data_IF_630907333034
#
_entry.id   IF_630907333034
#
_cell.length_a   1.000
_cell.length_b   1.000
_cell.length_c   1.000
_cell.angle_alpha   90.00
_cell.angle_beta   90.00
_cell.angle_gamma   90.00
#
_symmetry.space_group_name_H-M   'P 1'
#
loop_
_entity.id
_entity.type
_entity.pdbx_description
1 polymer ?
#
# COMPACT_ATOMS: atom_id res chain seq x y z
N UNK A 1 29.75 8.94 34.84
CA UNK A 1 30.84 9.73 33.81
C UNK A 1 30.31 8.45 33.02
N UNK A 2 29.68 8.93 31.72
CA UNK A 2 29.51 10.20 30.84
C UNK A 2 29.72 9.11 29.31
N UNK A 3 28.79 9.21 28.52
CA UNK A 3 28.64 8.78 27.25
C UNK A 3 27.53 9.30 26.77
N UNK A 4 27.54 10.61 25.97
CA UNK A 4 26.65 11.75 25.54
C UNK A 4 27.26 12.42 24.36
N UNK A 5 26.63 11.84 23.17
CA UNK A 5 27.26 12.36 22.10
C UNK A 5 27.14 12.23 20.85
N UNK A 6 25.86 11.55 20.35
CA UNK A 6 24.94 11.26 19.52
C UNK A 6 23.96 11.78 18.92
N UNK A 7 23.16 12.43 19.81
CA UNK A 7 21.89 12.94 19.85
C UNK A 7 21.73 14.52 19.55
N UNK A 8 22.68 15.41 19.11
CA UNK A 8 22.64 16.57 18.64
C UNK A 8 22.81 16.91 17.41
N UNK A 9 22.55 16.35 16.59
CA UNK A 9 23.85 15.78 15.09
C UNK A 9 22.06 15.81 14.28
N UNK A 10 20.64 15.73 14.75
CA UNK A 10 19.61 15.55 13.65
C UNK A 10 18.65 16.73 14.85
N UNK A 11 18.83 17.42 15.58
CA UNK A 11 17.70 18.65 15.66
C UNK A 11 17.58 19.63 15.00
N UNK A 12 19.16 19.68 14.09
CA UNK A 12 19.31 21.07 13.83
C UNK A 12 18.33 21.02 12.07
N UNK A 13 18.15 20.13 11.95
CA UNK A 13 17.10 20.42 10.77
C UNK A 13 16.07 20.50 10.62
N UNK A 14 15.23 20.39 11.80
CA UNK A 14 13.70 20.41 12.32
C UNK A 14 13.34 22.09 12.90
N UNK A 15 14.46 23.08 12.89
CA UNK A 15 14.32 24.24 13.52
C UNK A 15 14.36 25.42 12.59
N UNK A 16 15.07 25.02 11.43
CA UNK A 16 15.59 25.54 9.86
C UNK A 16 14.27 26.73 9.44
N UNK A 17 12.81 25.78 9.73
CA UNK A 17 11.71 25.78 8.07
C UNK A 17 10.85 27.19 8.87
N UNK A 18 10.94 28.00 10.76
CA UNK A 18 10.33 29.13 10.26
C UNK A 18 10.97 30.06 11.18
N UNK A 19 11.50 30.99 9.96
CA UNK A 19 11.82 32.66 10.16
C UNK A 19 12.85 32.91 9.35
N UNK A 20 12.82 33.43 8.11
CA UNK A 20 13.56 34.64 7.87
C UNK A 20 13.28 35.32 6.01
N UNK A 21 11.79 36.07 6.40
CA UNK A 21 11.80 37.07 4.86
C UNK A 21 12.56 37.97 5.58
N UNK A 22 13.98 38.38 4.80
CA UNK A 22 14.54 39.46 4.78
C UNK A 22 15.57 39.82 3.91
N UNK A 23 15.18 40.28 3.01
CA UNK A 23 16.56 41.04 2.07
C UNK A 23 17.82 40.53 1.73
N UNK A 24 18.24 40.04 0.68
CA UNK A 24 19.04 40.03 0.30
C UNK A 24 18.79 40.86 -1.39
N UNK A 25 18.92 42.28 -1.16
CA UNK A 25 19.28 43.30 -2.41
C UNK A 25 20.50 43.93 -1.60
N UNK A 26 21.48 44.27 -1.70
CA UNK A 26 22.55 45.38 -1.46
C UNK A 26 23.75 44.77 -2.25
N UNK A 27 23.83 45.59 -3.36
CA UNK A 27 24.93 45.88 -4.41
C UNK A 27 25.54 46.53 -3.18
N UNK A 28 27.04 46.48 -3.12
CA UNK A 28 28.17 47.34 -3.04
C UNK A 28 29.29 46.61 -3.63
N UNK A 29 29.38 46.82 -5.08
CA UNK A 29 30.35 46.60 -6.00
C UNK A 29 31.26 48.38 -5.23
N UNK A 30 32.40 47.64 -4.98
CA UNK A 30 33.95 48.50 -4.85
C UNK A 30 34.60 47.88 -5.22
N UNK A 31 35.11 48.26 -6.69
CA UNK A 31 36.07 48.32 -7.98
C UNK A 31 37.36 47.42 -7.59
N UNK A 32 37.57 46.75 -8.61
CA UNK A 32 38.78 46.15 -8.49
C UNK A 32 38.62 45.73 -10.18
N UNK A 33 39.41 46.27 -11.32
CA UNK A 33 39.11 46.18 -12.89
C UNK A 33 39.72 44.45 -13.24
N UNK A 34 38.88 43.55 -14.16
CA UNK A 34 39.25 43.06 -14.39
C UNK A 34 38.39 42.36 -15.89
N UNK A 35 38.69 42.10 -16.66
CA UNK A 35 37.82 42.46 -18.14
C UNK A 35 36.57 41.40 -18.16
N UNK A 36 34.68 41.70 -17.71
CA UNK A 36 33.36 41.62 -18.14
C UNK A 36 33.83 40.55 -19.05
N UNK A 37 34.56 38.96 -19.31
CA UNK A 37 33.99 38.57 -20.13
C UNK A 37 32.82 37.33 -19.75
N UNK A 38 31.83 38.23 -20.30
CA UNK A 38 30.50 36.92 -19.55
C UNK A 38 30.21 36.33 -20.46
N UNK A 39 31.12 34.81 -20.05
CA UNK A 39 30.84 33.27 -21.08
C UNK A 39 29.13 33.73 -21.40
N UNK A 40 29.10 33.17 -22.98
CA UNK A 40 27.76 32.96 -23.26
C UNK A 40 27.27 31.64 -22.44
N UNK A 41 25.70 31.74 -22.01
CA UNK A 41 25.61 30.43 -21.15
C UNK A 41 25.72 29.44 -22.28
N UNK A 42 26.58 28.50 -21.36
CA UNK A 42 26.49 27.13 -22.12
C UNK A 42 25.49 26.62 -22.82
N UNK A 43 25.06 26.21 -23.95
CA UNK A 43 24.22 25.69 -24.17
C UNK A 43 24.21 24.28 -23.66
N UNK A 44 24.08 23.42 -22.64
CA UNK A 44 24.19 22.42 -21.62
C UNK A 44 23.01 21.47 -22.41
N UNK A 45 23.78 20.40 -23.70
CA UNK A 45 22.58 19.54 -24.10
C UNK A 45 22.14 18.73 -23.08
N UNK A 46 21.27 19.13 -22.37
CA UNK A 46 21.01 18.14 -21.51
C UNK A 46 19.05 16.88 -22.24
N UNK A 47 19.17 16.28 -21.93
CA UNK A 47 17.72 15.21 -22.58
C UNK A 47 16.86 15.84 -21.66
N UNK A 48 17.20 16.27 -20.30
CA UNK A 48 15.97 17.07 -19.51
C UNK A 48 16.30 18.74 -19.98
N UNK A 49 14.94 19.07 -20.09
CA UNK A 49 14.54 20.35 -20.49
C UNK A 49 14.61 21.32 -19.27
N UNK A 50 14.39 20.69 -18.02
CA UNK A 50 13.82 21.88 -16.92
C UNK A 50 15.63 21.97 -16.19
N UNK A 51 15.58 23.71 -16.62
CA UNK A 51 16.91 24.10 -15.56
C UNK A 51 15.83 24.71 -14.78
N UNK A 52 16.34 23.84 -13.74
CA UNK A 52 15.55 24.30 -11.86
C UNK A 52 14.32 23.89 -11.72
N UNK A 53 13.90 22.58 -11.56
CA UNK A 53 12.50 22.36 -10.91
C UNK A 53 12.53 23.21 -9.63
N UNK A 54 11.34 23.90 -9.59
CA UNK A 54 11.00 23.95 -8.40
C UNK A 54 9.99 23.43 -8.03
N UNK A 55 9.83 22.75 -6.51
CA UNK A 55 9.09 21.83 -6.48
C UNK A 55 7.45 21.85 -5.73
N UNK A 56 6.66 22.03 -6.58
CA UNK A 56 5.00 22.20 -6.37
C UNK A 56 4.36 21.69 -5.35
N UNK A 57 4.04 21.96 -4.54
CA UNK A 57 3.33 20.56 -3.27
C UNK A 57 3.20 19.46 -4.24
N UNK A 58 3.70 18.39 -3.73
CA UNK A 58 3.38 17.09 -4.33
C UNK A 58 1.56 16.83 -4.02
N UNK A 59 1.22 16.14 -4.52
CA UNK A 59 -0.09 15.17 -4.17
C UNK A 59 0.26 13.94 -3.39
N UNK A 60 -0.72 13.83 -2.40
CA UNK A 60 -0.40 12.54 -1.45
C UNK A 60 -1.26 11.24 -2.02
N UNK A 61 -0.41 10.17 -2.95
CA UNK A 61 -0.36 9.17 -3.31
C UNK A 61 -1.18 7.80 -2.66
N UNK A 62 -1.20 7.74 -1.37
CA UNK A 62 -2.09 6.93 -0.35
C UNK A 62 -3.28 6.78 -0.69
N UNK A 63 -3.95 7.66 -1.08
CA UNK A 63 -5.77 7.56 -1.05
C UNK A 63 -6.02 6.57 -2.62
N UNK A 64 -5.08 6.27 -3.47
CA UNK A 64 -5.04 6.01 -4.70
C UNK A 64 -5.08 4.70 -4.19
N UNK A 65 -3.57 4.47 -3.51
CA UNK A 65 -3.36 2.85 -3.28
C UNK A 65 -4.49 2.08 -2.75
N UNK A 66 -5.13 2.81 -1.58
CA UNK A 66 -6.26 2.37 -0.32
C UNK A 66 -7.42 1.90 -1.17
N UNK A 67 -7.70 3.19 -2.18
CA UNK A 67 -9.17 2.88 -2.30
C UNK A 67 -8.82 1.51 -3.29
N UNK A 68 -8.04 1.35 -4.23
CA UNK A 68 -7.84 0.41 -5.63
C UNK A 68 -7.52 -1.13 -4.80
N UNK A 69 -7.37 -1.15 -3.45
CA UNK A 69 -6.82 -2.21 -2.88
C UNK A 69 -8.32 -2.98 -2.46
N UNK A 70 -8.83 -1.32 -2.17
CA UNK A 70 -10.29 -1.85 -1.09
C UNK A 70 -11.62 -2.29 -2.18
N UNK A 71 -11.70 -1.72 -3.43
CA UNK A 71 -12.09 -1.82 -4.16
C UNK A 71 -11.62 -3.44 -5.11
N UNK A 72 -10.64 -4.10 -5.00
CA UNK A 72 -10.64 -5.21 -5.68
C UNK A 72 -10.78 -6.40 -4.31
N UNK A 73 -10.59 -5.95 -3.02
CA UNK A 73 -10.70 -6.66 -2.28
C UNK A 73 -11.90 -6.74 -1.25
N UNK A 74 -12.59 -5.96 -1.77
CA UNK A 74 -14.52 -5.70 -1.74
C UNK A 74 -14.95 -7.02 -2.61
N UNK A 75 -14.63 -6.91 -3.61
CA UNK A 75 -15.42 -7.51 -4.59
C UNK A 75 -14.68 -9.20 -4.16
N UNK A 76 -13.99 -9.33 -4.49
CA UNK A 76 -13.08 -10.73 -3.55
C UNK A 76 -13.78 -11.25 -2.54
N UNK A 77 -13.59 -10.57 -1.31
CA UNK A 77 -14.62 -11.10 -0.14
C UNK A 77 -15.81 -11.35 -0.25
N UNK A 78 -17.27 -10.92 -1.42
CA UNK A 78 -18.49 -10.56 -1.30
C UNK A 78 -18.16 -12.70 -2.18
N UNK A 79 -17.40 -12.73 -3.21
CA UNK A 79 -17.21 -14.46 -3.76
C UNK A 79 -16.58 -14.75 -2.91
N UNK A 80 -15.86 -14.58 -1.72
CA UNK A 80 -14.98 -15.56 -0.76
C UNK A 80 -16.51 -15.89 0.26
N UNK A 81 -17.48 -15.13 0.48
CA UNK A 81 -18.60 -15.54 0.90
C UNK A 81 -19.26 -16.26 0.39
N UNK A 82 -19.43 -16.36 -0.78
CA UNK A 82 -20.40 -17.30 -1.67
C UNK A 82 -21.89 -16.51 -2.35
N UNK A 83 -21.49 -14.89 -2.19
CA UNK A 83 -22.58 -14.44 -2.23
C UNK A 83 -22.65 -14.55 -4.45
N UNK A 84 -23.97 -14.49 -4.21
CA UNK A 84 -24.42 -14.99 -6.12
C UNK A 84 -23.66 -16.33 -6.35
N UNK A 85 -22.96 -16.97 -5.34
CA UNK A 85 -22.89 -18.50 -6.11
C UNK A 85 -24.14 -19.46 -5.74
N UNK A 86 -23.89 -20.85 -6.69
CA UNK A 86 -24.75 -22.16 -6.25
C UNK A 86 -24.20 -22.36 -4.90
N UNK A 87 -25.27 -22.91 -3.84
CA UNK A 87 -25.39 -23.45 -2.65
C UNK A 87 -24.57 -22.37 -1.77
N UNK A 88 -24.29 -21.15 -2.20
CA UNK A 88 -23.27 -20.24 -1.85
C UNK A 88 -21.80 -20.76 -1.45
N UNK A 89 -20.75 -21.66 -1.85
CA UNK A 89 -20.00 -22.53 -2.45
C UNK A 89 -18.65 -21.34 -3.04
N UNK A 90 -17.79 -20.58 -1.91
CA UNK A 90 -16.91 -20.21 -3.08
C UNK A 90 -15.96 -21.08 -3.47
N UNK A 91 -15.84 -22.09 -2.74
CA UNK A 91 -14.61 -23.03 -4.05
C UNK A 91 -15.22 -24.51 -4.45
N UNK A 92 -16.49 -24.19 -5.12
CA UNK A 92 -17.17 -24.81 -5.97
C UNK A 92 -16.36 -24.22 -7.54
N UNK A 93 -16.57 -25.12 -8.50
CA UNK A 93 -16.16 -25.09 -10.13
C UNK A 93 -16.73 -23.88 -10.35
N UNK A 94 -17.91 -23.78 -9.81
CA UNK A 94 -18.57 -22.67 -10.82
C UNK A 94 -18.52 -21.00 -10.18
N UNK A 95 -17.79 -20.23 -10.56
CA UNK A 95 -17.33 -19.30 -9.44
C UNK A 95 -16.82 -17.89 -10.27
N UNK A 96 -16.53 -16.65 -9.51
CA UNK A 96 -16.61 -15.43 -10.35
C UNK A 96 -14.59 -14.98 -10.85
N UNK A 97 -14.07 -15.84 -10.47
CA UNK A 97 -12.15 -16.15 -11.14
C UNK A 97 -11.91 -15.45 -11.98
N UNK A 98 -12.94 -15.37 -13.19
CA UNK A 98 -12.81 -14.65 -13.95
C UNK A 98 -13.53 -13.14 -13.85
N UNK A 99 -14.34 -12.55 -13.51
CA UNK A 99 -14.29 -11.27 -12.79
C UNK A 99 -13.70 -10.70 -12.13
N UNK A 100 -13.07 -11.25 -10.88
CA UNK A 100 -12.15 -10.61 -10.17
C UNK A 100 -10.65 -10.84 -10.70
N UNK A 101 -10.06 -11.00 -11.93
CA UNK A 101 -8.86 -11.31 -12.60
C UNK A 101 -8.89 -9.58 -12.92
N UNK A 102 -9.31 -9.10 -13.59
CA UNK A 102 -9.23 -7.89 -13.75
C UNK A 102 -8.94 -6.60 -12.79
N UNK A 103 -9.85 -6.64 -12.09
CA UNK A 103 -9.46 -5.55 -10.94
C UNK A 103 -8.01 -5.75 -10.16
N UNK A 104 -7.86 -7.47 -10.15
CA UNK A 104 -6.82 -8.08 -9.39
C UNK A 104 -5.50 -7.59 -10.38
N UNK A 105 -5.88 -7.84 -11.54
CA UNK A 105 -4.33 -7.12 -12.17
C UNK A 105 -4.19 -5.19 -12.39
N UNK A 106 -5.52 -4.62 -12.89
CA UNK A 106 -5.41 -3.36 -12.71
C UNK A 106 -5.71 -2.84 -11.67
N UNK A 107 -6.39 -2.81 -11.01
CA UNK A 107 -6.87 -1.93 -10.10
C UNK A 107 -5.73 -2.52 -8.68
N UNK A 108 -6.17 -3.84 -7.80
CA UNK A 108 -4.95 -4.18 -7.08
C UNK A 108 -3.83 -4.40 -7.45
N UNK A 109 -3.35 -4.66 -8.21
CA UNK A 109 -2.45 -4.56 -9.22
C UNK A 109 -1.66 -3.35 -9.81
N UNK A 110 -1.51 -3.04 -10.38
CA UNK A 110 -1.05 -1.91 -11.16
C UNK A 110 -0.85 -0.46 -10.45
N UNK A 111 -2.53 -0.22 -10.46
CA UNK A 111 -2.41 0.96 -10.15
C UNK A 111 -2.24 0.98 -8.56
N UNK A 112 -2.41 0.18 -7.74
CA UNK A 112 -1.98 0.28 -6.84
C UNK A 112 -0.12 0.14 -6.04
N UNK A 113 1.09 -0.92 -7.33
CA UNK A 113 2.01 -0.60 -7.64
C UNK A 113 2.34 0.68 -7.89
N UNK A 114 1.81 1.56 -9.30
CA UNK A 114 1.85 2.93 -9.34
C UNK A 114 1.95 3.44 -7.66
N UNK A 115 0.85 3.92 -7.33
CA UNK A 115 0.35 4.64 -5.93
C UNK A 115 1.59 4.17 -4.56
N UNK A 116 2.03 2.89 -4.65
CA UNK A 116 3.59 2.83 -4.03
C UNK A 116 5.07 3.17 -4.56
N UNK A 117 5.10 3.60 -5.91
CA UNK A 117 5.87 4.27 -6.56
C UNK A 117 5.60 5.65 -6.35
N UNK A 118 4.76 6.08 -6.39
CA UNK A 118 4.48 7.87 -5.83
C UNK A 118 4.83 8.00 -4.65
N UNK A 119 5.05 7.44 -3.76
CA UNK A 119 5.30 7.32 -2.13
C UNK A 119 6.59 7.63 -1.99
N UNK A 120 7.36 6.85 -2.58
CA UNK A 120 8.55 7.68 -2.72
C UNK A 120 8.83 9.06 -2.50
N UNK A 121 8.24 9.60 -3.79
CA UNK A 121 8.59 10.96 -4.40
C UNK A 121 8.09 12.29 -2.32
N UNK A 122 7.33 11.66 -1.86
CA UNK A 122 6.85 11.90 -0.60
C UNK A 122 7.46 11.53 0.39
N UNK A 123 8.68 10.51 0.48
CA UNK A 123 9.39 9.80 1.44
C UNK A 123 8.45 9.22 2.52
N UNK A 124 7.59 8.65 2.29
CA UNK A 124 6.45 7.63 2.54
C UNK A 124 7.13 6.29 2.22
N UNK A 125 8.22 5.63 3.38
CA UNK A 125 9.12 4.61 2.75
C UNK A 125 8.08 3.59 3.60
N UNK A 126 6.71 3.38 4.07
CA UNK A 126 6.25 2.66 4.93
C UNK A 126 4.83 2.22 3.56
N UNK A 127 3.90 3.58 3.29
CA UNK A 127 3.22 3.34 2.22
C UNK A 127 3.99 3.01 0.69
N UNK A 128 5.46 3.39 0.99
CA UNK A 128 5.68 2.57 -0.99
C UNK A 128 5.88 1.17 -0.55
N UNK A 129 6.24 0.93 0.62
CA UNK A 129 6.37 -0.87 0.37
C UNK A 129 5.35 -1.88 0.69
N UNK A 130 4.35 -0.82 1.23
CA UNK A 130 3.24 -1.55 1.67
C UNK A 130 2.20 -1.56 0.11
N UNK A 131 2.02 -0.87 -0.24
CA UNK A 131 1.17 -0.25 -1.57
C UNK A 131 1.98 -1.20 -2.81
N UNK A 132 3.41 -1.02 -3.16
CA UNK A 132 4.06 -1.91 -4.18
C UNK A 132 3.96 -3.37 -3.54
N UNK A 133 4.20 -3.90 -2.74
CA UNK A 133 3.82 -5.55 -2.36
C UNK A 133 2.66 -5.96 -2.65
N UNK A 134 1.66 -5.32 -2.10
CA UNK A 134 0.29 -5.55 -1.67
C UNK A 134 -0.08 -5.61 -3.86
N UNK A 135 0.03 -4.48 -4.34
CA UNK A 135 -0.20 -4.55 -5.48
C UNK A 135 0.49 -5.79 -6.28
N UNK A 136 1.72 -6.09 -6.14
CA UNK A 136 2.67 -7.63 -6.26
C UNK A 136 1.64 -8.96 -5.89
N UNK A 137 1.41 -8.58 -4.83
CA UNK A 137 0.10 -9.90 -4.19
C UNK A 137 -0.77 -9.84 -5.20
N UNK A 138 -1.13 -8.97 -5.57
CA UNK A 138 -2.58 -9.19 -6.46
C UNK A 138 -2.12 -9.68 -8.48
N UNK A 139 -1.25 -8.90 -8.62
CA UNK A 139 -0.85 -9.23 -9.41
C UNK A 139 0.08 -10.98 -10.09
N UNK A 140 0.47 -11.35 -9.05
CA UNK A 140 0.96 -13.29 -8.26
C UNK A 140 -0.21 -13.48 -8.21
N UNK A 141 -1.01 -13.66 -7.04
CA UNK A 141 -2.33 -14.35 -6.87
C UNK A 141 -3.30 -14.29 -8.24
N UNK A 142 -3.51 -13.48 -9.58
CA UNK A 142 -3.77 -13.57 -10.65
C UNK A 142 -3.61 -14.13 -11.46
N UNK A 143 -2.37 -14.72 -11.51
CA UNK A 143 -1.91 -15.67 -12.32
C UNK A 143 -2.43 -17.03 -12.14
N UNK A 144 -2.51 -17.00 -10.79
CA UNK A 144 -3.40 -18.74 -10.09
C UNK A 144 -4.95 -18.53 -10.89
N UNK A 145 -5.47 -17.44 -11.82
CA UNK A 145 -6.92 -17.99 -12.75
C UNK A 145 -6.66 -17.53 -13.71
N UNK A 146 -5.18 -17.71 -14.29
CA UNK A 146 -5.21 -17.67 -15.75
C UNK A 146 -4.88 -18.74 -16.72
N UNK A 147 -5.69 -19.63 -16.75
CA UNK A 147 -6.25 -21.15 -17.34
C UNK A 147 -4.93 -21.84 -18.36
N UNK A 148 -4.28 -20.26 -19.41
CA UNK A 148 -3.53 -20.47 -19.89
C UNK A 148 -1.77 -20.87 -19.40
N UNK A 149 -1.75 -20.48 -18.50
CA UNK A 149 -0.52 -20.61 -17.40
C UNK A 149 -0.21 -22.40 -17.52
N UNK A 150 -1.12 -23.02 -17.32
CA UNK A 150 -1.37 -24.00 -16.78
C UNK A 150 -0.92 -24.47 -15.49
N UNK A 151 -1.30 -23.59 -14.77
CA UNK A 151 -0.42 -23.36 -13.41
C UNK A 151 -0.87 -25.07 -12.27
N UNK A 152 -2.38 -25.16 -12.42
CA UNK A 152 -3.02 -25.96 -11.44
C UNK A 152 -2.75 -27.36 -12.55
N UNK A 153 -2.66 -27.35 -13.45
CA UNK A 153 -2.56 -28.42 -14.53
C UNK A 153 -1.25 -29.03 -14.57
N UNK A 154 0.12 -27.96 -13.88
CA UNK A 154 0.91 -28.87 -13.50
C UNK A 154 1.24 -29.79 -12.29
N UNK A 155 -0.01 -29.50 -11.87
CA UNK A 155 -0.41 -30.83 -10.18
C UNK A 155 -0.34 -31.88 -10.51
N UNK A 156 -0.86 -32.41 -11.94
CA UNK A 156 -1.28 -33.17 -12.92
C UNK A 156 -2.05 -34.05 -12.12
N UNK A 157 -3.60 -33.41 -11.95
CA UNK A 157 -5.06 -33.45 -10.93
C UNK A 157 -4.78 -33.94 -9.81
N UNK A 158 -3.69 -33.74 -9.06
CA UNK A 158 -3.59 -33.60 -7.19
C UNK A 158 -4.14 -32.16 -6.97
N UNK A 159 -5.29 -32.74 -6.36
CA UNK A 159 -6.10 -31.40 -5.90
C UNK A 159 -5.34 -30.88 -4.85
N UNK A 160 -5.15 -31.96 -3.67
CA UNK A 160 -4.28 -31.83 -2.65
C UNK A 160 -3.21 -31.34 -2.06
N UNK A 161 -2.22 -31.35 -3.45
CA UNK A 161 -0.98 -31.17 -3.85
C UNK A 161 -1.12 -29.11 -4.18
N UNK A 162 -2.17 -29.08 -5.01
CA UNK A 162 -2.08 -27.42 -5.44
C UNK A 162 -3.24 -26.79 -4.44
N UNK A 163 -4.27 -27.47 -3.24
CA UNK A 163 -4.65 -26.09 -2.50
C UNK A 163 -3.60 -26.28 -1.24
N UNK A 164 -2.69 -27.77 -1.40
CA UNK A 164 -1.57 -27.02 -0.20
C UNK A 164 -0.64 -26.00 -0.79
N UNK A 165 -0.19 -25.87 -1.72
CA UNK A 165 0.36 -24.86 -2.07
C UNK A 165 0.06 -23.72 -1.72
N UNK A 166 -0.92 -23.95 -2.68
CA UNK A 166 -2.24 -22.13 -2.16
C UNK A 166 -1.83 -22.14 -1.09
N UNK A 167 -1.88 -22.59 -0.33
CA UNK A 167 -1.99 -22.63 1.78
C UNK A 167 -0.70 -21.98 1.68
N UNK A 168 0.67 -22.39 1.50
CA UNK A 168 1.59 -22.05 1.89
C UNK A 168 1.73 -20.38 1.47
N UNK A 169 1.65 -21.11 0.28
CA UNK A 169 1.27 -19.18 -0.26
C UNK A 169 1.13 -18.31 0.54
N UNK A 170 -0.34 -18.62 0.72
CA UNK A 170 -1.51 -17.63 1.33
C UNK A 170 -0.17 -17.19 2.93
N UNK A 171 -0.30 -18.35 3.64
CA UNK A 171 0.48 -18.14 4.97
C UNK A 171 1.29 -17.41 5.08
N UNK A 172 2.51 -17.30 4.20
CA UNK A 172 3.75 -16.46 3.99
C UNK A 172 3.21 -14.58 3.50
N UNK A 173 1.90 -14.52 2.97
CA UNK A 173 1.10 -13.51 2.89
C UNK A 173 0.88 -12.57 4.44
N UNK A 174 0.44 -13.59 5.36
CA UNK A 174 -0.24 -13.55 6.78
C UNK A 174 0.89 -13.45 7.73
N UNK A 175 2.22 -13.60 7.16
CA UNK A 175 3.43 -13.19 7.97
C UNK A 175 4.23 -12.07 7.56
N UNK A 176 4.24 -12.03 6.13
CA UNK A 176 4.26 -10.35 5.96
C UNK A 176 2.96 -9.18 6.08
N UNK A 177 2.26 -9.62 6.30
CA UNK A 177 0.93 -8.49 6.82
C UNK A 177 1.10 -8.22 8.47
N UNK A 178 1.70 -9.33 9.31
CA UNK A 178 1.82 -9.52 10.78
C UNK A 178 3.01 -8.17 11.15
N UNK A 179 4.29 -8.35 9.64
CA UNK A 179 5.43 -7.48 9.56
C UNK A 179 5.27 -6.01 9.64
N UNK A 180 4.31 -6.02 8.96
CA UNK A 180 3.52 -4.69 8.49
C UNK A 180 2.45 -4.05 9.45
N UNK A 181 2.11 -4.87 10.44
CA UNK A 181 1.05 -4.56 11.27
C UNK A 181 2.00 -3.94 12.25
N UNK A 182 2.93 -4.78 13.13
CA UNK A 182 4.33 -4.18 13.76
C UNK A 182 4.82 -3.06 13.41
N UNK A 183 4.97 -2.53 12.26
CA UNK A 183 6.00 -1.50 11.58
C UNK A 183 4.53 -0.53 11.56
N UNK A 184 3.70 -0.73 11.70
CA UNK A 184 2.26 0.34 11.69
C UNK A 184 1.69 0.73 12.86
N UNK A 185 2.25 0.39 14.42
CA UNK A 185 1.97 0.81 15.75
C UNK A 185 2.24 2.11 16.14
N UNK A 186 2.76 2.71 15.60
CA UNK A 186 2.44 4.42 15.31
C UNK A 186 1.70 4.96 14.73
N UNK A 187 1.32 4.41 13.73
CA UNK A 187 0.72 5.39 12.47
C UNK A 187 -0.86 5.69 13.00
N UNK A 188 -1.98 5.15 13.02
CA UNK A 188 -3.16 5.17 13.56
C UNK A 188 -4.41 4.02 13.54
N UNK A 189 -5.09 4.18 14.29
CA UNK A 189 -5.99 3.34 14.78
C UNK A 189 -7.09 2.40 13.03
N UNK A 190 -7.32 2.88 12.32
CA UNK A 190 -7.58 3.16 10.91
C UNK A 190 -6.15 1.80 10.53
N UNK A 191 -5.59 2.14 10.09
CA UNK A 191 -4.17 1.41 9.44
C UNK A 191 -3.90 0.02 10.38
N UNK A 192 -4.15 0.23 11.70
CA UNK A 192 -4.30 -0.85 12.32
C UNK A 192 -5.02 -1.71 12.22
N UNK A 193 -6.37 -1.41 12.31
CA UNK A 193 -7.58 -2.36 12.18
C UNK A 193 -7.54 -2.90 10.74
N UNK A 194 -7.60 -2.12 9.10
CA UNK A 194 -6.95 -2.76 8.02
C UNK A 194 -5.86 -3.83 8.41
N UNK A 195 -4.24 -3.53 8.78
CA UNK A 195 -3.60 -4.54 8.84
C UNK A 195 -3.90 -5.75 9.52
N UNK A 196 -4.95 -5.56 10.74
CA UNK A 196 -5.31 -7.24 11.48
C UNK A 196 -5.94 -7.73 10.88
N UNK A 197 -7.16 -6.94 10.45
CA UNK A 197 -8.10 -7.87 9.43
C UNK A 197 -7.81 -8.53 8.28
N UNK A 198 -6.84 -7.95 7.52
CA UNK A 198 -6.22 -8.77 6.63
C UNK A 198 -5.21 -9.42 7.17
N UNK A 199 -4.51 -9.71 7.91
CA UNK A 199 -4.13 -10.84 8.73
C UNK A 199 -4.94 -11.71 8.90
N UNK A 200 -5.70 -11.56 9.72
CA UNK A 200 -6.60 -12.41 9.89
C UNK A 200 -7.47 -13.04 8.49
N UNK A 201 -7.48 -12.30 7.53
CA UNK A 201 -8.27 -12.72 6.29
C UNK A 201 -7.14 -13.78 5.54
N UNK A 202 -5.52 -13.48 5.50
CA UNK A 202 -5.12 -14.40 4.67
C UNK A 202 -4.70 -15.62 5.40
N UNK A 203 -4.48 -15.49 6.82
CA UNK A 203 -4.52 -16.74 7.90
C UNK A 203 -5.73 -17.52 7.26
N UNK A 204 -7.26 -16.86 7.68
CA UNK A 204 -8.47 -18.15 7.58
C UNK A 204 -8.11 -18.72 5.99
N UNK A 205 -8.10 -17.72 4.86
CA UNK A 205 -8.07 -18.61 3.40
C UNK A 205 -6.68 -19.35 3.13
N UNK A 206 -5.86 -19.46 3.70
CA UNK A 206 -4.76 -19.95 4.10
C UNK A 206 -5.04 -21.42 4.36
N UNK A 207 -5.32 -21.40 5.94
CA UNK A 207 -5.83 -22.54 6.38
C UNK A 207 -6.92 -23.41 6.03
N UNK A 208 -8.50 -22.74 5.11
CA UNK A 208 -9.10 -23.44 4.17
C UNK A 208 -8.74 -24.07 3.14
N UNK A 209 -7.24 -23.65 2.32
CA UNK A 209 -6.39 -23.90 1.49
C UNK A 209 -6.30 -25.38 2.03
N UNK A 210 -5.75 -25.38 3.13
CA UNK A 210 -4.83 -26.69 4.09
C UNK A 210 -6.21 -28.07 4.14
N UNK A 211 -6.93 -27.34 4.31
CA UNK A 211 -8.55 -28.39 4.83
C UNK A 211 -9.09 -28.57 3.45
N UNK A 212 -8.99 -28.09 2.22
CA UNK A 212 -9.78 -28.27 1.45
C UNK A 212 -10.19 -29.78 1.06
N UNK A 213 -9.36 -30.37 0.79
CA UNK A 213 -9.54 -31.76 0.44
C UNK A 213 -9.72 -32.64 1.53
N UNK A 214 -9.58 -32.41 3.13
CA UNK A 214 -9.56 -33.12 3.82
C UNK A 214 -11.36 -33.32 4.76
N UNK A 215 -11.34 -31.79 4.86
CA UNK A 215 -12.67 -30.87 5.31
C UNK A 215 -13.64 -30.28 5.11
N UNK A 216 -13.70 -30.88 3.67
CA UNK A 216 -14.73 -29.38 2.97
C UNK A 216 -15.79 -29.08 3.27
N UNK A 217 -16.47 -29.29 3.97
CA UNK A 217 -17.87 -28.44 4.49
C UNK A 217 -17.05 -27.13 5.72
N UNK A 218 -15.51 -27.43 6.52
CA UNK A 218 -15.04 -26.51 7.43
C UNK A 218 -13.98 -25.57 6.74
N UNK A 219 -13.82 -26.51 5.34
CA UNK A 219 -12.99 -25.60 4.44
C UNK A 219 -13.84 -24.08 3.89
N UNK A 220 -14.76 -24.56 3.55
CA UNK A 220 -16.30 -23.54 3.09
C UNK A 220 -16.43 -22.85 4.14
N UNK A 221 -16.66 -22.97 5.33
CA UNK A 221 -17.01 -22.08 6.56
C UNK A 221 -15.68 -21.39 6.66
N UNK A 222 -14.49 -21.82 7.17
CA UNK A 222 -13.17 -21.06 7.43
C UNK A 222 -13.04 -19.82 6.32
N UNK A 223 -13.38 -20.65 5.30
CA UNK A 223 -12.99 -19.81 3.87
C UNK A 223 -14.05 -18.51 3.71
N UNK A 224 -15.44 -18.65 4.13
CA UNK A 224 -16.24 -17.24 4.25
C UNK A 224 -15.67 -16.56 5.60
N UNK A 225 -15.67 -17.25 6.44
CA UNK A 225 -14.63 -15.84 7.92
C UNK A 225 -13.77 -14.85 7.20
N UNK A 226 -12.67 -15.65 6.25
CA UNK A 226 -11.89 -15.04 5.94
C UNK A 226 -11.93 -14.29 4.74
N UNK A 227 -12.87 -14.78 4.28
CA UNK A 227 -13.89 -13.36 3.48
C UNK A 227 -14.74 -12.15 3.93
N UNK A 228 -15.15 -12.90 5.38
CA UNK A 228 -16.02 -11.69 6.29
C UNK A 228 -14.71 -10.76 6.62
N UNK A 229 -13.56 -11.07 6.86
CA UNK A 229 -12.55 -10.73 7.47
C UNK A 229 -11.89 -9.39 6.43
N UNK A 230 -12.09 -9.69 5.11
CA UNK A 230 -11.48 -8.94 3.69
C UNK A 230 -12.83 -7.68 3.65
N UNK A 231 -14.45 -8.18 3.43
CA UNK A 231 -15.37 -7.07 3.91
C UNK A 231 -14.61 -6.24 5.06
N UNK A 232 -14.95 -6.28 6.10
CA UNK A 232 -14.32 -5.59 7.39
C UNK A 232 -12.90 -4.96 7.03
N UNK A 233 -12.15 -5.37 5.80
CA UNK A 233 -10.69 -5.11 5.73
C UNK A 233 -11.39 -4.08 5.01
N UNK A 234 -11.46 -4.08 3.63
CA UNK A 234 -11.73 -3.50 2.35
C UNK A 234 -12.71 -1.98 2.69
N UNK A 235 -13.88 -2.35 3.83
CA UNK A 235 -14.34 -0.86 4.53
C UNK A 235 -13.66 -0.11 5.15
N UNK A 236 -12.75 -0.80 5.78
CA UNK A 236 -11.34 0.40 6.58
C UNK A 236 -10.34 0.88 5.50
N UNK A 237 -10.35 0.04 4.15
CA UNK A 237 -9.51 0.57 3.12
C UNK A 237 -10.44 1.37 2.66
N UNK A 238 -11.56 1.89 2.27
CA UNK A 238 -12.59 3.00 1.59
C UNK A 238 -12.47 3.98 2.41
N UNK A 239 -13.12 3.61 4.04
CA UNK A 239 -12.48 4.51 4.89
C UNK A 239 -11.14 5.41 5.16
N UNK A 240 -10.43 4.85 4.84
CA UNK A 240 -9.20 5.40 5.11
C UNK A 240 -8.47 5.95 3.94
N UNK A 241 -8.96 5.54 2.79
CA UNK A 241 -8.48 6.04 1.57
C UNK A 241 -9.45 7.35 1.14
N UNK A 242 -10.82 7.62 1.91
CA UNK A 242 -11.42 8.30 1.82
C UNK A 242 -11.26 9.52 2.47
N UNK A 243 -10.48 9.29 3.85
CA UNK A 243 -9.72 9.88 4.70
C UNK A 243 -8.78 11.33 4.06
N UNK A 244 -7.68 10.43 3.13
CA UNK A 244 -6.79 11.33 2.56
C UNK A 244 -7.56 11.93 1.35
N UNK A 245 -8.08 11.48 0.83
CA UNK A 245 -8.99 11.95 -0.37
C UNK A 245 -9.55 13.59 -0.11
N UNK A 246 -10.28 13.81 0.96
CA UNK A 246 -11.28 14.09 1.43
C UNK A 246 -10.39 15.68 2.36
N UNK A 247 -10.32 16.50 1.68
CA UNK A 247 -8.99 17.69 1.89
C UNK A 247 -9.88 19.05 2.31
N UNK A 248 -9.35 19.86 3.16
CA UNK A 248 -10.05 21.09 3.37
C UNK A 248 -10.84 21.73 1.51
N UNK A 249 -9.84 21.63 0.78
CA UNK A 249 -10.06 22.39 -0.76
C UNK A 249 -11.05 21.78 -1.35
N UNK A 250 -11.44 20.92 -0.86
CA UNK A 250 -12.29 19.54 -2.02
C UNK A 250 -13.29 19.48 -1.40
N UNK A 251 -13.84 19.55 0.31
CA UNK A 251 -14.73 18.95 0.93
C UNK A 251 -15.07 19.34 2.12
N UNK A 252 -16.00 19.55 3.03
CA UNK A 252 -16.47 20.17 3.98
C UNK A 252 -16.23 18.60 5.37
N UNK A 253 -16.37 17.63 4.64
CA UNK A 253 -16.66 15.77 5.36
C UNK A 253 -14.99 15.70 5.65
N UNK A 254 -14.65 14.89 7.10
CA UNK A 254 -14.01 14.67 7.62
C UNK A 254 -13.80 13.40 8.23
N UNK A 255 -12.80 12.39 7.85
CA UNK A 255 -13.20 10.97 8.45
C UNK A 255 -11.79 11.09 9.35
N UNK A 256 -11.65 10.95 10.75
CA UNK A 256 -10.76 10.33 11.51
C UNK A 256 -10.16 9.02 11.65
N UNK A 257 -8.84 9.30 11.46
CA UNK A 257 -8.04 7.60 11.53
C UNK A 257 -8.08 7.26 12.72
N UNK A 258 -8.37 7.98 13.79
CA UNK A 258 -7.70 7.92 15.51
C UNK A 258 -6.04 7.84 15.86
N UNK A 259 -5.58 8.69 15.61
CA UNK A 259 -4.45 9.38 15.93
C UNK A 259 -3.70 8.74 17.35
N UNK A 260 -2.80 7.98 17.37
CA UNK A 260 -2.04 7.32 18.74
C UNK A 260 -1.26 8.33 19.36
N UNK A 261 -1.57 8.83 20.03
CA UNK A 261 -0.62 10.14 20.80
C UNK A 261 1.01 9.48 21.06
N UNK A 262 1.63 9.59 20.83
CA UNK A 262 3.15 9.59 20.60
C UNK A 262 3.79 9.23 22.34
N UNK A 263 3.85 8.70 23.25
CA UNK A 263 4.55 8.55 24.15
C UNK A 263 5.73 9.26 24.34
N UNK A 264 6.71 9.52 23.70
CA UNK A 264 8.02 10.70 23.17
C UNK A 264 7.04 12.22 23.83
N UNK A 265 6.54 12.47 23.10
CA UNK A 265 5.46 14.13 23.79
C UNK A 265 5.48 14.03 25.27
N UNK A 266 5.98 13.45 26.14
CA UNK A 266 5.99 13.96 27.57
C UNK A 266 7.14 13.68 28.17
N UNK A 267 8.37 14.21 27.80
CA UNK A 267 9.94 14.64 28.46
C UNK A 267 10.38 16.34 28.08
#
# INVERSE_FOLDING_TARGET
MAAKGTEAQYQDFANSSNGQSSSLNKDLDINGGGDHVEKPPQRQGTISHVYQPSFLKAANPGPLGLISFAVSGFTLALYQLGVGLPDSNPMGSVGPNQAIFGLSVFLGGAIQVFAGIMEFRVGNTFGSTLHCIYGGFWLSYGMFFVPALGIKEAYAGDTHAYTTALGIYLMSWTLITLLFLLAALRTNIAILSLLFCLMLTFLLLGVAQFIATTATSTAITVNKAGGGFLVITSLIAFYAGCSGLMVPETTFIRFPLGDIESLTRRK
#
